data_IF_911159622386
#
_entry.id   IF_911159622386
#
_cell.length_a   1.000
_cell.length_b   1.000
_cell.length_c   1.000
_cell.angle_alpha   90.00
_cell.angle_beta   90.00
_cell.angle_gamma   90.00
#
_symmetry.space_group_name_H-M   'P 1'
#
loop_
_entity.id
_entity.type
_entity.pdbx_description
1 polymer ?
#
# COMPACT_ATOMS: atom_id res chain seq x y z
N UNK A 1 5.69 21.24 -12.30
CA UNK A 1 6.95 20.29 -11.93
C UNK A 1 6.16 19.20 -11.12
N UNK A 2 7.36 18.02 -11.26
CA UNK A 2 6.98 16.99 -10.44
C UNK A 2 7.40 16.85 -8.61
N UNK A 3 6.54 16.30 -7.86
CA UNK A 3 6.73 15.99 -6.59
C UNK A 3 6.57 14.74 -6.18
N UNK A 4 7.50 14.10 -5.16
CA UNK A 4 7.87 12.81 -5.22
C UNK A 4 7.95 12.63 -3.57
N UNK A 5 7.50 11.60 -2.77
CA UNK A 5 7.88 11.59 -1.15
C UNK A 5 7.50 10.13 -0.81
N UNK A 6 8.42 9.33 0.01
CA UNK A 6 8.11 8.03 0.77
C UNK A 6 8.26 8.61 1.98
N UNK A 7 6.99 7.91 2.87
CA UNK A 7 6.80 7.52 4.17
C UNK A 7 7.25 6.11 4.41
N UNK A 8 7.93 6.09 5.56
CA UNK A 8 8.20 4.50 6.25
C UNK A 8 8.01 4.21 7.98
N UNK A 9 6.87 3.43 7.78
CA UNK A 9 6.60 3.45 9.88
C UNK A 9 7.30 2.31 10.03
N UNK A 10 7.87 2.42 10.84
CA UNK A 10 9.41 1.59 11.31
C UNK A 10 8.30 -0.11 12.19
N UNK A 11 7.34 0.36 12.57
CA UNK A 11 5.77 -0.65 12.96
C UNK A 11 5.55 -1.95 11.49
N UNK A 12 5.89 -1.17 10.29
CA UNK A 12 5.36 -1.34 9.90
C UNK A 12 6.47 -1.94 8.18
N UNK A 13 6.59 -3.17 7.63
CA UNK A 13 7.11 -3.59 7.10
C UNK A 13 7.11 -2.97 5.52
N UNK A 14 6.24 -1.60 5.39
CA UNK A 14 5.78 -1.72 4.15
C UNK A 14 6.64 0.31 3.87
N UNK A 15 6.50 0.77 3.09
CA UNK A 15 6.36 2.17 2.59
C UNK A 15 5.64 2.96 2.40
N UNK A 16 4.74 4.02 2.49
CA UNK A 16 3.51 4.99 1.52
C UNK A 16 4.53 5.58 0.55
N UNK A 17 4.26 6.02 -0.71
CA UNK A 17 4.91 6.19 -1.86
C UNK A 17 3.51 6.84 -2.87
N UNK A 18 4.00 8.44 -2.88
CA UNK A 18 3.22 9.38 -3.34
C UNK A 18 3.97 9.95 -4.25
N UNK A 19 3.34 10.37 -5.27
CA UNK A 19 3.37 11.44 -6.03
C UNK A 19 2.23 12.39 -6.59
N UNK A 20 2.73 13.79 -7.06
CA UNK A 20 1.85 15.01 -7.45
C UNK A 20 2.75 15.65 -8.31
N UNK A 21 1.89 16.56 -9.41
CA UNK A 21 2.67 17.43 -10.24
C UNK A 21 1.68 18.65 -10.11
N UNK A 22 2.69 19.75 -10.07
CA UNK A 22 2.25 21.42 -9.96
C UNK A 22 1.81 21.78 -11.53
N UNK A 23 1.07 22.11 -11.66
CA UNK A 23 0.19 22.82 -12.62
C UNK A 23 1.07 23.92 -12.99
N UNK A 24 1.01 24.38 -14.62
CA UNK A 24 2.05 25.59 -14.74
C UNK A 24 1.84 26.60 -14.55
N UNK A 25 0.92 26.87 -13.55
CA UNK A 25 -0.03 28.26 -13.55
C UNK A 25 0.29 28.62 -12.10
N UNK A 26 0.91 27.35 -11.10
CA UNK A 26 0.93 27.53 -9.79
C UNK A 26 2.43 28.35 -9.18
N UNK A 27 3.64 27.92 -9.62
CA UNK A 27 4.85 28.40 -9.24
C UNK A 27 5.67 27.60 -10.23
N UNK A 28 6.76 27.98 -11.09
CA UNK A 28 8.21 27.47 -11.51
C UNK A 28 9.12 27.12 -10.61
N UNK A 29 9.22 27.69 -9.19
CA UNK A 29 9.98 27.30 -8.48
C UNK A 29 10.48 25.88 -7.94
N UNK A 30 11.20 25.69 -7.96
CA UNK A 30 12.08 24.03 -7.94
C UNK A 30 11.82 24.02 -6.39
N UNK A 31 12.33 25.03 -5.32
CA UNK A 31 11.85 24.88 -3.94
C UNK A 31 10.74 24.60 -3.66
N UNK A 32 9.96 25.64 -4.10
CA UNK A 32 8.51 25.52 -4.17
C UNK A 32 8.18 23.73 -3.90
N UNK A 33 8.79 23.13 -5.21
CA UNK A 33 7.81 22.08 -5.43
C UNK A 33 8.93 20.53 -3.78
N UNK A 34 9.94 21.19 -4.02
CA UNK A 34 10.72 19.96 -2.73
C UNK A 34 9.62 20.30 -1.51
N UNK A 35 9.20 21.82 -0.99
CA UNK A 35 8.62 22.26 0.41
C UNK A 35 7.02 21.82 0.22
N UNK A 36 6.39 21.34 -0.92
CA UNK A 36 5.18 20.78 -1.30
C UNK A 36 5.23 19.13 -0.94
N UNK A 37 6.46 18.98 -1.84
CA UNK A 37 6.92 17.20 -1.27
C UNK A 37 7.00 16.99 0.05
N UNK A 38 7.40 18.06 0.62
CA UNK A 38 7.68 17.46 2.24
C UNK A 38 6.40 17.43 3.15
N UNK A 39 5.66 18.56 2.99
CA UNK A 39 3.87 19.23 3.24
C UNK A 39 3.05 17.54 3.56
N UNK A 40 3.16 17.74 1.87
CA UNK A 40 2.54 16.52 1.57
C UNK A 40 2.88 14.75 2.29
N UNK A 41 4.11 14.79 2.46
CA UNK A 41 4.85 13.73 3.06
C UNK A 41 4.25 13.27 4.71
N UNK A 42 4.55 14.41 5.38
CA UNK A 42 3.93 14.48 6.43
C UNK A 42 2.61 14.84 6.55
N UNK A 43 1.61 14.90 6.20
CA UNK A 43 0.46 14.99 5.78
C UNK A 43 -0.16 13.53 5.71
N UNK A 44 0.51 12.41 4.46
CA UNK A 44 0.36 11.08 4.79
C UNK A 44 0.81 10.56 5.93
N UNK A 45 2.26 11.18 6.75
CA UNK A 45 1.99 10.30 7.79
C UNK A 45 1.01 10.44 8.81
N UNK A 46 0.92 11.55 9.42
CA UNK A 46 -0.36 11.88 9.96
C UNK A 46 -1.87 11.29 9.86
N UNK A 47 -1.98 11.09 8.42
CA UNK A 47 -3.09 10.04 8.07
C UNK A 47 -3.03 8.65 8.52
N UNK A 48 -1.89 8.09 8.07
CA UNK A 48 -1.37 7.21 8.40
C UNK A 48 -0.88 6.74 10.05
N UNK A 49 -1.79 7.73 11.24
CA UNK A 49 -1.50 7.60 12.71
C UNK A 49 -0.29 6.88 12.88
N UNK A 50 0.84 7.71 11.89
CA UNK A 50 2.45 7.71 12.57
C UNK A 50 3.02 7.53 13.67
N UNK A 51 3.41 7.26 14.61
CA UNK A 51 3.99 7.59 15.94
C UNK A 51 5.51 7.32 16.36
N UNK A 52 5.62 8.31 16.81
CA UNK A 52 7.50 8.56 17.86
C UNK A 52 8.22 9.58 16.42
N UNK A 53 9.85 9.23 17.19
CA UNK A 53 10.06 10.35 16.65
C UNK A 53 10.24 10.61 14.70
N UNK A 54 10.00 11.49 14.28
CA UNK A 54 9.76 11.36 12.73
C UNK A 54 11.24 11.97 12.13
N UNK A 55 11.66 10.71 11.33
CA UNK A 55 13.31 11.62 10.50
C UNK A 55 12.57 11.58 8.80
N UNK A 56 12.60 13.02 9.11
CA UNK A 56 12.55 13.88 7.59
C UNK A 56 13.96 13.54 7.16
N UNK A 57 13.94 13.22 5.83
CA UNK A 57 15.45 13.08 4.72
C UNK A 57 15.31 13.38 3.45
N UNK A 58 15.62 14.76 2.69
CA UNK A 58 15.66 15.35 1.37
C UNK A 58 16.92 15.68 0.97
N UNK A 59 17.22 15.46 -0.13
CA UNK A 59 18.54 16.05 -1.27
C UNK A 59 18.56 17.36 -1.22
N UNK A 60 17.69 18.46 -0.75
CA UNK A 60 17.13 19.41 -0.84
C UNK A 60 17.93 20.02 -0.10
N UNK A 61 19.31 20.42 -0.40
CA UNK A 61 19.93 21.19 1.50
C UNK A 61 19.43 22.75 2.34
N UNK A 62 18.97 23.01 1.35
CA UNK A 62 18.41 24.61 1.01
C UNK A 62 16.81 24.15 1.96
N UNK A 63 15.87 23.27 1.59
CA UNK A 63 14.79 23.21 2.26
C UNK A 63 14.85 22.07 3.77
N UNK A 64 16.05 21.49 3.89
CA UNK A 64 16.09 20.98 4.84
C UNK A 64 17.13 21.78 6.02
N UNK A 65 18.15 22.70 5.39
CA UNK A 65 18.63 23.48 6.76
C UNK A 65 17.61 24.98 6.54
N UNK A 66 16.44 25.43 6.32
CA UNK A 66 15.30 26.23 6.39
C UNK A 66 14.68 25.59 6.93
N UNK A 67 14.20 24.37 7.10
CA UNK A 67 12.99 23.56 8.19
C UNK A 67 14.12 23.54 9.54
N UNK A 68 15.30 23.24 9.46
CA UNK A 68 15.98 23.48 10.96
C UNK A 68 16.30 24.77 11.55
N UNK A 69 15.67 25.79 10.64
CA UNK A 69 16.17 27.37 10.99
C UNK A 69 17.18 27.77 11.12
N UNK A 70 18.52 26.84 10.20
CA UNK A 70 19.80 27.22 10.31
C UNK A 70 19.80 28.30 8.61
N UNK A 71 19.16 28.15 7.61
CA UNK A 71 18.73 29.26 6.48
C UNK A 71 17.32 29.75 7.09
N UNK A 72 17.92 31.44 6.90
CA UNK A 72 16.70 32.14 6.29
C UNK A 72 15.77 32.24 5.35
N UNK A 73 14.26 32.19 5.30
CA UNK A 73 13.01 31.76 4.32
C UNK A 73 12.52 33.86 3.81
N UNK A 74 13.45 34.20 2.65
CA UNK A 74 13.23 35.27 1.79
C UNK A 74 12.42 35.24 1.06
N UNK A 75 11.52 34.12 0.71
CA UNK A 75 10.74 34.04 -0.61
C UNK A 75 9.01 33.54 0.23
N UNK A 76 8.10 34.73 -0.15
CA UNK A 76 7.06 34.63 0.63
C UNK A 76 6.04 33.33 0.84
N UNK A 77 5.83 33.09 -0.90
CA UNK A 77 5.39 32.21 -1.30
C UNK A 77 6.04 30.49 0.00
N UNK A 78 7.21 30.23 -0.16
CA UNK A 78 7.85 29.58 0.65
C UNK A 78 7.99 29.66 2.25
N UNK A 79 7.86 30.72 2.27
CA UNK A 79 7.28 31.28 3.69
C UNK A 79 6.26 30.80 4.29
N UNK A 80 4.96 30.74 3.72
CA UNK A 80 3.68 30.07 3.85
C UNK A 80 3.71 28.69 3.95
N UNK A 81 4.17 28.26 3.04
CA UNK A 81 4.38 26.55 3.04
C UNK A 81 5.31 26.06 4.57
N UNK A 82 6.27 27.17 4.75
CA UNK A 82 7.26 25.97 5.67
C UNK A 82 5.96 26.57 6.95
N UNK A 83 5.30 27.98 7.58
CA UNK A 83 4.62 27.98 8.14
C UNK A 83 3.53 26.76 8.24
N UNK A 84 2.74 26.47 7.53
CA UNK A 84 1.77 25.27 6.98
C UNK A 84 2.87 24.05 7.81
N UNK A 85 3.84 23.79 7.55
CA UNK A 85 4.50 22.22 7.70
C UNK A 85 4.99 22.88 9.45
N UNK A 86 5.61 23.80 10.25
CA UNK A 86 5.35 24.14 11.37
C UNK A 86 4.32 23.91 12.12
N UNK A 87 3.13 24.07 11.68
CA UNK A 87 1.57 24.09 12.09
C UNK A 87 1.33 22.65 12.47
N UNK A 88 1.96 21.98 11.35
CA UNK A 88 1.50 20.46 11.56
C UNK A 88 2.27 19.86 12.22
N UNK A 89 3.62 19.90 12.36
CA UNK A 89 4.70 19.52 13.33
C UNK A 89 3.82 20.10 14.95
N UNK A 90 2.80 21.20 15.25
CA UNK A 90 2.76 21.86 16.55
C UNK A 90 1.04 21.04 16.70
N UNK A 91 0.60 21.06 15.54
CA UNK A 91 -0.54 20.31 16.07
C UNK A 91 -1.11 19.19 16.13
N UNK A 92 0.16 18.27 15.22
CA UNK A 92 -0.06 16.54 15.84
C UNK A 92 1.52 16.12 16.94
N UNK A 93 1.71 17.71 17.53
CA UNK A 93 2.87 17.01 18.59
C UNK A 93 4.13 16.55 18.08
N UNK A 94 4.54 16.19 16.77
CA UNK A 94 5.79 15.84 15.99
C UNK A 94 7.01 16.13 16.97
N UNK A 95 7.64 14.91 17.36
CA UNK A 95 9.28 14.48 17.60
C UNK A 95 9.87 14.91 16.10
N UNK A 96 10.28 15.54 15.41
CA UNK A 96 10.94 15.42 14.46
C UNK A 96 12.30 16.06 14.00
N UNK A 97 13.04 15.54 13.19
CA UNK A 97 14.48 15.26 13.10
C UNK A 97 14.19 15.61 11.11
N UNK A 98 15.29 16.66 10.92
CA UNK A 98 15.90 17.42 9.57
C UNK A 98 16.89 16.63 9.50
N UNK A 99 17.20 16.21 8.40
CA UNK A 99 18.75 15.19 7.78
C UNK A 99 18.56 15.68 5.93
N UNK A 100 19.31 16.40 5.99
CA UNK A 100 19.98 16.35 4.54
C UNK A 100 21.09 15.12 4.05
N UNK A 101 20.32 14.15 2.83
CA UNK A 101 20.55 13.12 2.53
C UNK A 101 21.05 13.31 1.11
N UNK A 102 22.52 12.97 0.81
CA UNK A 102 22.90 12.70 -0.78
C UNK A 102 22.01 11.98 -1.75
N UNK A 103 21.49 12.81 -3.07
CA UNK A 103 20.55 11.75 -3.77
C UNK A 103 20.27 10.77 -4.35
N UNK A 104 21.69 9.97 -4.19
CA UNK A 104 21.97 8.83 -4.25
C UNK A 104 20.88 7.87 -3.20
N UNK A 105 20.57 8.68 -2.17
CA UNK A 105 19.93 7.70 -0.82
C UNK A 105 18.21 7.97 -1.47
N UNK A 106 18.29 9.59 -2.37
CA UNK A 106 16.51 9.62 -1.86
C UNK A 106 16.45 8.92 -3.30
N UNK A 107 16.47 8.15 -3.79
CA UNK A 107 16.21 7.83 -5.15
C UNK A 107 14.98 7.34 -5.63
N UNK A 108 14.31 7.29 -4.17
CA UNK A 108 12.64 6.53 -4.19
C UNK A 108 11.65 7.82 -4.85
N UNK A 109 12.04 8.55 -3.83
CA UNK A 109 11.31 10.43 -3.45
C UNK A 109 11.50 10.87 -5.39
N UNK A 110 12.99 10.81 -5.39
CA UNK A 110 13.29 11.48 -6.93
C UNK A 110 12.71 10.59 -8.41
N UNK A 111 12.75 9.34 -8.21
CA UNK A 111 11.71 8.66 -8.93
C UNK A 111 10.40 8.82 -9.22
N UNK A 112 9.54 8.70 -7.93
CA UNK A 112 8.51 9.01 -7.55
C UNK A 112 7.77 10.57 -8.08
N UNK A 113 8.85 11.73 -7.85
CA UNK A 113 8.67 13.22 -8.63
C UNK A 113 8.76 13.00 -10.53
N UNK A 114 9.55 12.07 -10.90
CA UNK A 114 9.43 12.49 -12.29
C UNK A 114 8.44 11.01 -12.73
N UNK A 115 7.47 10.37 -12.35
CA UNK A 115 6.73 9.47 -12.72
C UNK A 115 5.35 10.34 -13.06
N UNK A 116 4.66 10.36 -14.25
CA UNK A 116 3.83 10.99 -15.03
C UNK A 116 2.43 10.63 -14.47
N UNK A 117 2.24 8.92 -14.19
CA UNK A 117 0.74 8.70 -13.52
C UNK A 117 0.87 9.34 -12.03
N UNK A 118 -0.31 9.00 -11.85
CA UNK A 118 -0.10 9.61 -9.96
C UNK A 118 -0.24 8.23 -9.78
N UNK A 119 0.54 7.99 -8.20
CA UNK A 119 0.72 6.96 -7.19
C UNK A 119 -0.58 7.01 -6.14
N UNK A 120 -1.87 6.47 -6.44
CA UNK A 120 -2.63 6.72 -5.42
C UNK A 120 -2.56 5.82 -4.44
N UNK A 121 -2.14 6.28 -3.18
CA UNK A 121 -2.46 5.39 -1.69
C UNK A 121 -4.22 5.40 -1.23
N UNK A 122 -4.72 4.52 -1.35
CA UNK A 122 -6.00 4.52 -0.84
C UNK A 122 -6.07 3.57 0.63
N UNK A 123 -6.67 4.64 1.57
CA UNK A 123 -6.65 4.00 2.88
C UNK A 123 -7.90 3.17 3.03
N UNK A 124 -8.16 3.03 4.35
CA UNK A 124 -9.41 2.12 4.17
C UNK A 124 -10.73 2.75 4.06
N UNK A 125 -10.46 3.77 4.35
CA UNK A 125 -11.97 5.18 4.31
C UNK A 125 -12.23 5.35 3.35
N UNK A 126 -11.42 5.47 2.37
CA UNK A 126 -11.10 5.97 1.17
C UNK A 126 -11.56 4.48 0.14
N UNK A 127 -11.71 3.40 0.36
CA UNK A 127 -12.39 2.29 -0.55
C UNK A 127 -13.18 2.11 -0.88
N UNK A 128 -13.27 1.63 -2.34
CA UNK A 128 -14.49 1.57 -3.11
C UNK A 128 -14.80 0.60 -2.58
N UNK A 129 -16.28 -0.19 -1.99
CA UNK A 129 -16.88 -1.51 -1.81
C UNK A 129 -17.82 -1.49 -2.84
N UNK A 130 -18.05 -2.77 -3.21
CA UNK A 130 -19.30 -3.26 -4.33
C UNK A 130 -20.64 -3.77 -3.16
N UNK A 131 -20.28 -4.37 -2.13
CA UNK A 131 -20.77 -4.99 -1.00
C UNK A 131 -20.29 -5.16 0.52
N UNK A 132 -21.12 -4.74 1.37
CA UNK A 132 -20.43 -4.75 2.83
C UNK A 132 -20.34 -6.25 2.90
N UNK A 133 -18.99 -6.38 3.98
CA UNK A 133 -18.42 -7.72 3.93
C UNK A 133 -19.55 -8.50 5.05
N UNK A 134 -20.11 -7.97 5.21
CA UNK A 134 -21.69 -8.50 6.30
C UNK A 134 -22.35 -9.47 5.49
N UNK A 135 -22.45 -8.33 4.51
CA UNK A 135 -24.20 -8.79 3.69
C UNK A 135 -23.11 -9.83 1.99
N UNK A 136 -21.86 -9.93 2.14
CA UNK A 136 -21.09 -10.99 1.22
C UNK A 136 -21.34 -12.19 1.52
N UNK A 137 -21.36 -13.04 0.35
CA UNK A 137 -21.55 -14.31 0.31
C UNK A 137 -20.28 -15.01 1.22
N UNK A 138 -19.13 -14.77 1.60
CA UNK A 138 -18.40 -15.60 2.01
C UNK A 138 -18.78 -15.21 3.43
N UNK A 139 -18.12 -16.59 3.96
CA UNK A 139 -18.91 -17.36 5.56
C UNK A 139 -17.15 -17.38 6.07
N UNK A 140 -17.34 -17.67 7.61
CA UNK A 140 -17.13 -17.76 8.66
C UNK A 140 -15.48 -17.42 8.24
N UNK A 141 -13.91 -18.24 8.35
CA UNK A 141 -12.70 -17.52 8.61
C UNK A 141 -12.28 -16.70 7.14
N UNK A 142 -12.97 -16.57 6.26
CA UNK A 142 -12.53 -16.12 4.99
C UNK A 142 -13.61 -14.74 4.95
N UNK A 143 -14.34 -14.37 5.67
CA UNK A 143 -15.26 -13.02 5.90
C UNK A 143 -14.64 -12.45 6.68
N UNK A 144 -13.82 -13.26 8.20
CA UNK A 144 -12.60 -12.58 8.93
C UNK A 144 -11.79 -12.21 8.23
N UNK A 145 -11.01 -12.80 7.73
CA UNK A 145 -9.91 -12.08 6.42
C UNK A 145 -10.37 -11.19 5.35
N UNK A 146 -11.45 -11.17 4.95
CA UNK A 146 -11.66 -10.24 4.47
C UNK A 146 -11.72 -8.69 5.14
N UNK A 147 -12.90 -8.68 6.11
CA UNK A 147 -12.66 -7.71 7.03
C UNK A 147 -11.38 -6.74 7.46
N UNK A 148 -10.40 -7.90 8.12
CA UNK A 148 -9.18 -7.30 8.21
C UNK A 148 -8.57 -6.89 7.18
N UNK A 149 -8.76 -7.38 5.72
CA UNK A 149 -8.11 -6.51 4.61
C UNK A 149 -8.00 -5.25 4.21
N UNK A 150 -9.54 -5.60 4.99
CA UNK A 150 -10.54 -4.30 4.06
C UNK A 150 -10.23 -3.17 5.42
N UNK A 151 -9.65 -3.30 6.70
CA UNK A 151 -9.54 -2.16 7.39
C UNK A 151 -8.15 -1.97 8.09
N UNK A 152 -7.02 -3.16 7.14
CA UNK A 152 -5.67 -2.74 7.11
C UNK A 152 -5.42 -2.04 5.83
N UNK A 153 -4.59 -0.55 6.24
CA UNK A 153 -4.33 0.68 5.31
C UNK A 153 -3.23 -0.03 4.28
N UNK A 154 -2.42 -1.30 4.77
CA UNK A 154 -1.87 -1.43 3.98
C UNK A 154 -1.48 -3.38 3.68
N UNK A 155 -2.21 -3.75 3.32
CA UNK A 155 -2.17 -5.11 3.32
C UNK A 155 -0.56 -6.15 2.68
N UNK A 156 -0.46 -6.92 3.49
CA UNK A 156 0.87 -7.34 3.10
C UNK A 156 1.20 -8.39 2.29
N UNK A 157 2.17 -8.44 1.56
CA UNK A 157 2.10 -10.34 1.02
C UNK A 157 1.47 -11.24 1.56
N UNK A 158 1.98 -11.68 2.58
CA UNK A 158 1.70 -13.02 3.68
C UNK A 158 0.02 -12.59 4.13
N UNK A 159 -0.62 -11.53 3.60
CA UNK A 159 -2.06 -11.18 4.07
C UNK A 159 -2.48 -11.51 2.44
N UNK A 160 -2.00 -11.59 1.53
CA UNK A 160 -2.63 -11.84 0.16
C UNK A 160 -2.42 -13.17 -0.28
N UNK A 161 -1.09 -13.92 0.65
CA UNK A 161 -0.93 -15.26 0.38
C UNK A 161 -1.51 -16.29 0.96
N UNK A 162 -2.44 -15.71 2.41
CA UNK A 162 -3.42 -16.59 3.42
C UNK A 162 -5.20 -15.92 2.79
N UNK A 163 -5.03 -15.02 1.84
CA UNK A 163 -6.55 -14.88 1.10
C UNK A 163 -6.47 -15.77 0.02
N UNK A 164 -7.89 -17.14 0.20
CA UNK A 164 -8.13 -18.08 -0.88
C UNK A 164 -9.04 -18.25 -0.23
N UNK A 165 -9.86 -18.91 -1.37
CA UNK A 165 -11.08 -19.84 -0.50
C UNK A 165 -10.83 -20.82 -0.44
N UNK A 166 -11.41 -21.71 0.47
CA UNK A 166 -11.23 -22.59 1.04
C UNK A 166 -12.27 -23.75 0.20
N UNK A 167 -13.66 -23.12 -0.04
CA UNK A 167 -14.22 -24.35 -0.82
C UNK A 167 -15.02 -23.60 -1.81
N UNK A 168 -15.59 -24.00 -2.68
CA UNK A 168 -16.62 -23.52 -3.66
C UNK A 168 -17.79 -22.96 -2.95
N UNK A 169 -17.96 -21.48 -3.98
CA UNK A 169 -19.56 -20.84 -3.06
C UNK A 169 -19.88 -20.75 -4.02
N UNK A 170 -20.84 -19.90 -3.75
CA UNK A 170 -22.11 -19.74 -4.95
C UNK A 170 -21.19 -19.10 -6.37
N UNK A 171 -20.83 -18.03 -5.95
CA UNK A 171 -20.00 -16.94 -7.07
C UNK A 171 -18.37 -17.81 -8.10
N UNK A 172 -18.39 -19.35 -7.23
CA UNK A 172 -17.29 -20.03 -8.06
C UNK A 172 -17.69 -20.85 -9.05
N UNK A 173 -18.79 -21.15 -9.38
CA UNK A 173 -19.88 -21.47 -10.63
C UNK A 173 -20.15 -20.42 -11.65
N UNK A 174 -20.29 -19.13 -11.17
CA UNK A 174 -20.62 -17.84 -12.19
C UNK A 174 -19.76 -17.64 -13.20
N UNK A 175 -20.37 -17.21 -14.54
CA UNK A 175 -19.58 -17.15 -15.49
C UNK A 175 -19.42 -15.48 -15.49
N UNK A 176 -18.66 -14.88 -16.59
CA UNK A 176 -18.04 -13.87 -16.90
C UNK A 176 -19.32 -12.70 -16.74
N UNK A 177 -20.23 -12.88 -17.46
CA UNK A 177 -21.75 -11.92 -17.94
C UNK A 177 -22.46 -12.06 -16.69
N UNK A 178 -22.64 -12.62 -15.74
CA UNK A 178 -23.24 -12.72 -14.37
C UNK A 178 -22.92 -12.04 -13.26
N UNK A 179 -21.42 -12.04 -13.28
CA UNK A 179 -20.45 -11.48 -12.67
C UNK A 179 -20.38 -10.39 -12.93
N UNK A 180 -20.54 -9.90 -14.00
CA UNK A 180 -20.67 -8.09 -14.44
C UNK A 180 -22.20 -7.78 -13.97
N UNK A 181 -22.92 -8.53 -14.58
CA UNK A 181 -24.22 -8.06 -13.64
C UNK A 181 -24.29 -7.31 -12.37
N UNK A 182 -24.13 -8.71 -11.70
CA UNK A 182 -23.87 -8.73 -10.50
C UNK A 182 -23.39 -7.73 -9.66
N UNK A 183 -21.97 -7.21 -10.21
CA UNK A 183 -20.95 -6.22 -10.24
C UNK A 183 -21.54 -4.58 -10.25
N UNK A 184 -22.43 -4.55 -11.07
CA UNK A 184 -22.74 -3.27 -12.10
C UNK A 184 -21.67 -2.49 -12.90
N UNK A 185 -21.96 -1.56 -13.80
CA UNK A 185 -21.34 -1.22 -15.25
C UNK A 185 -19.69 -0.62 -14.42
N UNK A 186 -19.71 -0.26 -13.30
CA UNK A 186 -18.54 0.87 -12.93
C UNK A 186 -17.66 -0.12 -11.93
N UNK A 187 -18.10 -1.39 -11.39
CA UNK A 187 -16.98 -2.00 -11.58
C UNK A 187 -16.36 -2.76 -12.13
N UNK A 188 -17.53 -2.93 -13.23
CA UNK A 188 -16.78 -4.18 -14.71
C UNK A 188 -15.67 -3.19 -15.50
N UNK A 189 -16.05 -1.48 -15.71
CA UNK A 189 -15.11 -0.82 -16.17
C UNK A 189 -14.00 -1.04 -15.84
N UNK A 190 -13.32 -0.74 -14.43
CA UNK A 190 -12.33 -0.92 -13.65
C UNK A 190 -11.84 -1.75 -13.69
N UNK A 191 -12.42 -3.40 -13.87
CA UNK A 191 -11.56 -4.39 -14.12
C UNK A 191 -11.38 -4.40 -15.66
N UNK A 192 -12.36 -4.40 -16.62
CA UNK A 192 -11.87 -4.06 -17.55
C UNK A 192 -10.30 -3.53 -18.12
N UNK A 193 -10.48 -2.26 -17.98
CA UNK A 193 -9.59 -1.09 -18.10
C UNK A 193 -8.17 -1.61 -17.22
N UNK A 194 -8.46 -2.19 -16.26
CA UNK A 194 -7.42 -3.13 -15.57
C UNK A 194 -7.02 -3.94 -16.12
N UNK A 195 -7.52 -5.17 -16.51
CA UNK A 195 -7.26 -6.16 -17.16
C UNK A 195 -7.53 -6.56 -19.05
N UNK A 196 -6.90 -5.52 -19.89
CA UNK A 196 -7.44 -5.03 -20.89
C UNK A 196 -7.42 -6.86 -22.02
N UNK A 197 -7.66 -7.05 -22.94
CA UNK A 197 -7.67 -7.94 -24.11
C UNK A 197 -8.71 -9.36 -23.54
N UNK A 198 -9.16 -9.78 -25.30
CA UNK A 198 -10.03 -10.85 -25.61
C UNK A 198 -9.69 -12.18 -24.92
N UNK A 199 -7.98 -12.27 -24.96
CA UNK A 199 -7.83 -13.61 -24.58
C UNK A 199 -8.78 -14.00 -23.58
N UNK A 200 -8.37 -15.89 -23.08
CA UNK A 200 -9.60 -16.30 -21.99
C UNK A 200 -8.50 -16.08 -20.86
N UNK A 201 -7.11 -16.02 -20.40
CA UNK A 201 -6.74 -15.44 -19.39
C UNK A 201 -7.04 -13.94 -18.75
N UNK A 202 -6.77 -13.09 -19.31
CA UNK A 202 -7.93 -12.06 -19.36
C UNK A 202 -9.48 -12.09 -18.62
N UNK A 203 -9.89 -12.62 -19.24
CA UNK A 203 -11.02 -12.75 -18.85
C UNK A 203 -11.02 -13.50 -17.55
N UNK A 204 -10.36 -14.50 -17.06
CA UNK A 204 -10.12 -15.38 -16.38
C UNK A 204 -9.75 -14.44 -14.84
N UNK A 205 -8.89 -13.25 -15.04
CA UNK A 205 -8.23 -12.57 -14.20
C UNK A 205 -9.73 -11.38 -13.70
N UNK A 206 -10.22 -10.93 -15.00
CA UNK A 206 -11.55 -10.03 -14.91
C UNK A 206 -12.65 -11.00 -13.93
N UNK A 207 -12.98 -12.11 -14.45
CA UNK A 207 -13.70 -12.67 -13.13
C UNK A 207 -13.70 -12.96 -12.06
N UNK A 208 -12.26 -13.26 -11.58
CA UNK A 208 -11.31 -13.13 -10.20
C UNK A 208 -11.49 -12.37 -9.59
N UNK A 209 -11.43 -10.95 -10.31
CA UNK A 209 -11.54 -9.84 -9.35
C UNK A 209 -13.22 -9.20 -9.31
N UNK A 210 -13.71 -9.67 -10.20
CA UNK A 210 -15.40 -9.33 -9.47
C UNK A 210 -15.94 -9.93 -8.59
N UNK A 211 -15.48 -11.74 -8.51
CA UNK A 211 -15.60 -12.65 -7.61
C UNK A 211 -14.97 -12.14 -6.40
N UNK A 212 -13.66 -11.46 -5.93
CA UNK A 212 -13.54 -10.51 -4.75
C UNK A 212 -14.12 -9.31 -4.25
N UNK A 213 -14.54 -8.68 -5.53
CA UNK A 213 -15.41 -7.72 -5.03
C UNK A 213 -16.55 -8.30 -4.66
N UNK A 214 -17.48 -8.92 -4.73
CA UNK A 214 -18.51 -9.48 -4.85
C UNK A 214 -18.56 -10.36 -3.49
N UNK A 215 -17.23 -10.93 -3.10
CA UNK A 215 -17.21 -10.93 -1.16
C UNK A 215 -16.87 -9.81 -0.88
N UNK A 216 -16.52 -8.70 -1.02
CA UNK A 216 -16.92 -7.82 0.07
C UNK A 216 -15.37 -7.11 0.20
N UNK A 217 -14.29 -7.72 -0.13
CA UNK A 217 -13.14 -7.44 -0.31
C UNK A 217 -13.27 -6.06 -1.22
N UNK A 218 -12.35 -4.98 -0.66
CA UNK A 218 -12.54 -3.90 -1.24
C UNK A 218 -12.28 -3.58 -2.82
N UNK A 219 -12.19 -2.81 -3.60
CA UNK A 219 -12.19 -2.77 -5.30
C UNK A 219 -10.58 -2.84 -5.62
N UNK A 220 -10.09 -2.06 -5.32
CA UNK A 220 -8.54 -1.97 -5.11
C UNK A 220 -7.96 -3.10 -4.77
N UNK A 221 -8.26 -3.33 -3.47
CA UNK A 221 -7.51 -5.23 -3.28
C UNK A 221 -8.14 -6.03 -3.64
N UNK A 222 -8.99 -5.90 -4.68
CA UNK A 222 -9.52 -7.08 -5.52
C UNK A 222 -8.50 -7.61 -6.43
N UNK A 223 -8.59 -6.14 -7.46
CA UNK A 223 -7.37 -6.18 -8.49
C UNK A 223 -6.17 -6.22 -7.80
N UNK A 224 -5.76 -5.67 -6.30
CA UNK A 224 -4.12 -5.77 -6.25
C UNK A 224 -3.92 -7.84 -5.99
N UNK A 225 -4.91 -8.29 -5.59
CA UNK A 225 -5.20 -9.87 -5.27
C UNK A 225 -4.69 -10.57 -6.13
N UNK A 226 -5.78 -10.28 -7.65
CA UNK A 226 -5.59 -10.79 -8.48
C UNK A 226 -4.20 -10.85 -9.58
N UNK A 227 -3.32 -9.37 -9.32
CA UNK A 227 -2.33 -8.84 -9.91
C UNK A 227 -1.25 -9.86 -9.01
N UNK A 228 -1.43 -9.96 -7.61
CA UNK A 228 -0.48 -10.68 -6.62
C UNK A 228 -0.21 -12.24 -7.21
N UNK A 229 -1.41 -12.97 -7.46
CA UNK A 229 -1.49 -13.59 -8.29
C UNK A 229 -1.29 -14.38 -9.64
N UNK A 230 -1.20 -13.35 -10.08
CA UNK A 230 -0.66 -13.41 -11.86
C UNK A 230 1.02 -13.78 -11.32
N UNK A 231 1.34 -12.71 -10.31
CA UNK A 231 2.76 -12.58 -10.07
C UNK A 231 3.40 -14.16 -9.37
N UNK A 232 2.50 -14.34 -8.44
CA UNK A 232 3.27 -15.75 -7.74
C UNK A 232 2.91 -17.14 -8.91
N UNK A 233 2.31 -17.14 -9.69
CA UNK A 233 1.89 -18.04 -10.84
C UNK A 233 3.28 -18.07 -12.08
N UNK A 234 3.59 -16.68 -11.89
CA UNK A 234 5.27 -16.59 -12.83
C UNK A 234 6.04 -17.39 -12.34
N UNK A 235 6.20 -16.88 -10.67
CA UNK A 235 7.35 -17.20 -10.52
C UNK A 235 7.38 -19.00 -10.24
N UNK A 236 6.19 -19.34 -9.72
CA UNK A 236 5.91 -20.72 -9.57
C UNK A 236 6.37 -21.56 -10.92
N UNK A 237 6.06 -20.94 -12.26
CA UNK A 237 6.70 -21.98 -13.27
C UNK A 237 8.35 -21.26 -13.51
N UNK A 238 9.00 -20.50 -13.36
CA UNK A 238 10.19 -20.13 -13.41
C UNK A 238 11.14 -21.15 -12.63
N UNK A 239 10.15 -21.28 -11.70
CA UNK A 239 11.26 -22.21 -10.41
C UNK A 239 10.89 -24.18 -10.71
N UNK A 240 10.18 -24.26 -11.54
CA UNK A 240 9.43 -25.20 -12.20
C UNK A 240 10.32 -25.50 -13.82
N UNK A 241 10.85 -25.02 -14.60
CA UNK A 241 11.50 -25.22 -15.71
C UNK A 241 13.15 -24.85 -15.09
N UNK A 242 13.94 -25.24 -13.94
CA UNK A 242 15.23 -25.78 -13.57
C UNK A 242 15.05 -26.87 -12.73
N UNK A 243 14.22 -27.73 -13.00
CA UNK A 243 14.48 -29.04 -12.06
C UNK A 243 14.78 -30.02 -13.31
N UNK A 244 15.57 -30.48 -13.76
CA UNK A 244 16.00 -31.73 -14.85
C UNK A 244 15.76 -32.68 -13.89
N UNK A 245 15.21 -33.96 -14.42
CA UNK A 245 15.13 -35.24 -13.97
C UNK A 245 16.44 -35.96 -13.28
N UNK A 246 16.82 -35.52 -11.96
CA UNK A 246 17.51 -36.70 -11.60
C UNK A 246 17.25 -38.06 -10.72
N UNK A 247 17.45 -38.74 -11.71
CA UNK A 247 17.27 -40.20 -11.22
C UNK A 247 17.24 -41.02 -9.74
N UNK A 248 16.00 -42.04 -10.10
CA UNK A 248 15.96 -42.96 -9.09
C UNK A 248 17.48 -43.35 -8.26
N UNK A 249 17.92 -43.33 -7.46
CA UNK A 249 18.75 -43.70 -6.21
C UNK A 249 18.30 -43.83 -4.96
N UNK A 250 18.40 -45.40 -4.63
CA UNK A 250 17.55 -46.36 -3.50
C UNK A 250 18.46 -45.57 -2.42
N UNK A 251 17.62 -46.30 -1.08
CA UNK A 251 17.90 -46.63 0.29
C UNK A 251 19.13 -45.65 0.72
N UNK A 252 19.06 -45.01 2.04
CA UNK A 252 19.38 -46.15 3.06
C UNK A 252 19.24 -44.66 4.40
N UNK A 253 19.04 -45.71 5.37
CA UNK A 253 18.63 -45.47 6.60
C UNK A 253 19.44 -44.97 7.54
N UNK A 254 18.98 -43.90 8.20
CA UNK A 254 20.25 -43.06 9.31
C UNK A 254 19.94 -42.17 10.19
N UNK A 255 19.06 -42.59 11.71
CA UNK A 255 18.32 -41.71 12.59
C UNK A 255 19.17 -41.13 12.78
N UNK A 256 18.58 -39.75 13.37
CA UNK A 256 18.79 -39.50 14.42
C UNK A 256 17.74 -38.31 14.97
N UNK A 257 17.09 -38.55 16.21
CA UNK A 257 16.31 -37.33 16.74
C UNK A 257 17.13 -35.85 17.19
N UNK A 258 16.86 -34.83 17.05
CA UNK A 258 16.33 -34.06 17.71
C UNK A 258 15.37 -32.65 18.16
N UNK A 259 14.46 -32.79 19.49
CA UNK A 259 14.18 -31.91 20.51
C UNK A 259 13.52 -30.60 19.87
N UNK A 260 12.26 -30.44 20.06
CA UNK A 260 11.17 -28.70 20.09
C UNK A 260 12.49 -27.90 20.73
N UNK A 261 12.04 -26.76 20.34
CA UNK A 261 12.14 -25.65 21.13
C UNK A 261 11.17 -24.73 20.89
N UNK A 262 10.35 -24.46 22.10
CA UNK A 262 9.13 -23.74 22.03
C UNK A 262 9.53 -22.08 22.79
N UNK A 263 9.63 -21.19 21.93
CA UNK A 263 9.53 -19.81 22.58
C UNK A 263 8.43 -19.21 22.46
N UNK A 264 7.86 -18.83 23.51
CA UNK A 264 6.68 -18.04 23.54
C UNK A 264 7.31 -16.70 23.79
N UNK A 265 7.32 -15.57 23.50
CA UNK A 265 7.13 -14.65 23.42
C UNK A 265 5.89 -13.97 23.63
N UNK A 266 5.54 -13.30 25.14
CA UNK A 266 3.86 -12.85 25.30
C UNK A 266 4.25 -11.01 25.66
N UNK A 267 3.20 -10.47 24.98
CA UNK A 267 2.88 -8.94 25.53
C UNK A 267 3.07 -8.28 24.74
N UNK A 268 2.25 -7.53 23.67
CA UNK A 268 2.09 -6.38 23.57
C UNK A 268 0.44 -5.90 23.67
N UNK A 269 0.60 -5.51 24.87
CA UNK A 269 -1.05 -4.68 25.30
C UNK A 269 -1.62 -4.07 24.67
N UNK A 270 -2.59 -4.24 24.38
CA UNK A 270 -3.50 -3.80 24.27
C UNK A 270 -3.89 -2.24 24.92
N UNK A 271 -3.59 -1.07 23.90
CA UNK A 271 -4.48 0.39 23.92
C UNK A 271 -6.07 0.28 23.36
N UNK A 272 -6.70 0.25 24.41
CA UNK A 272 -8.20 0.49 24.16
C UNK A 272 -8.27 1.97 23.30
N UNK A 273 -8.99 2.13 22.19
CA UNK A 273 -9.86 3.60 21.74
C UNK A 273 -10.12 4.42 22.88
N UNK A 274 -9.87 5.70 22.97
CA UNK A 274 -10.45 6.13 23.23
C UNK A 274 -10.76 7.73 22.22
N UNK A 275 -11.52 7.63 21.59
CA UNK A 275 -12.49 8.65 21.12
C UNK A 275 -12.94 9.53 22.37
N UNK A 276 -12.52 11.25 21.82
CA UNK A 276 -14.01 12.34 22.29
C UNK A 276 -13.34 13.09 21.20
N UNK A 277 -14.49 13.74 20.62
CA UNK A 277 -15.19 15.01 20.31
C UNK A 277 -15.40 16.25 21.17
N UNK A 278 -15.23 17.28 20.63
CA UNK A 278 -15.45 18.71 21.23
C UNK A 278 -14.66 19.62 21.48
N UNK A 279 -14.09 20.25 21.22
CA UNK A 279 -15.40 21.46 20.74
C UNK A 279 -14.70 22.58 19.41
#
# INVERSE_FOLDING_TARGET
MGLGWVVTLQNNSFSILGNDRLEKQTSNNALFAEYLALKKGMLEYVKADGQGPLTVMGDSQTVIYQMRGIYPIMDDEIWHIHRDITNIIREYELDIHFRWVPRMQNKQADRLSKTKHKVRIEYPNDREFLIDVRNSPAIGKLRKKIAVMNATPFPTTAMYKRLHVSSKDVLSDKDLFELREMAGKRATNMVIETFPGKRDKNKYYQAQALRWMLRGLAVDLAIKKVKFDIRNKKNGNQNNSTKKPEAVKTKNKGSQSQKKARNLCRGAKYYLNRQTFAF
#
